data_IF_059258893963
#
_entry.id   IF_059258893963
#
_cell.length_a   1.000
_cell.length_b   1.000
_cell.length_c   1.000
_cell.angle_alpha   90.00
_cell.angle_beta   90.00
_cell.angle_gamma   90.00
#
_symmetry.space_group_name_H-M   'P 1'
#
loop_
_entity.id
_entity.type
_entity.pdbx_description
1 polymer ?
#
# COMPACT_ATOMS: atom_id res chain seq x y z
N UNK A 1 -7.48 -0.66 11.94
CA UNK A 1 -6.21 -1.12 11.75
C UNK A 1 -5.05 0.31 11.86
N UNK A 2 -5.24 1.31 11.26
CA UNK A 2 -4.93 2.21 12.25
C UNK A 2 -4.60 2.52 13.45
N UNK A 3 -5.84 2.96 14.02
CA UNK A 3 -5.53 2.85 15.44
C UNK A 3 -4.99 2.12 16.39
N UNK A 4 -4.72 0.44 16.06
CA UNK A 4 -4.08 -0.76 16.43
C UNK A 4 -2.53 -0.13 16.11
N UNK A 5 -2.39 0.37 15.07
CA UNK A 5 -0.68 0.54 14.97
C UNK A 5 -0.14 1.87 15.52
N UNK A 6 -1.16 2.81 15.86
CA UNK A 6 -0.73 4.14 16.61
C UNK A 6 -0.57 3.24 17.84
N UNK A 7 -1.73 2.59 18.51
CA UNK A 7 -1.61 2.02 19.99
C UNK A 7 -0.36 1.42 19.87
N UNK A 8 0.00 -0.03 19.35
CA UNK A 8 0.74 -0.85 19.39
C UNK A 8 2.52 -0.26 18.64
N UNK A 9 2.31 0.73 18.42
CA UNK A 9 3.72 1.46 18.73
C UNK A 9 4.52 1.16 17.28
N UNK A 10 3.53 0.39 16.26
CA UNK A 10 4.11 -0.48 14.86
C UNK A 10 5.37 0.82 14.37
N UNK A 11 6.25 -0.34 14.05
CA UNK A 11 7.52 0.67 13.44
C UNK A 11 7.36 0.87 11.94
N UNK A 12 7.03 -0.28 11.44
CA UNK A 12 6.58 -0.42 9.50
C UNK A 12 5.31 -1.81 9.57
N UNK A 13 5.06 -1.26 8.60
CA UNK A 13 3.24 -1.93 8.01
C UNK A 13 3.80 -2.62 7.14
N UNK A 14 3.35 -3.94 6.68
CA UNK A 14 3.79 -4.74 5.34
C UNK A 14 2.41 -5.53 4.82
N UNK A 15 1.84 -4.92 3.54
CA UNK A 15 0.54 -5.44 2.58
C UNK A 15 1.57 -6.56 1.92
N UNK A 16 1.42 -8.12 2.27
CA UNK A 16 1.74 -8.89 1.67
C UNK A 16 0.90 -9.70 0.78
N UNK A 17 0.41 -8.80 -0.52
CA UNK A 17 -0.23 -9.18 -1.09
C UNK A 17 -1.54 -8.80 -1.38
N UNK A 18 -2.52 -9.55 -2.33
CA UNK A 18 -3.93 -9.98 -2.56
C UNK A 18 -4.12 -8.35 -2.36
N UNK A 19 -3.79 -7.03 -2.66
CA UNK A 19 -4.37 -5.71 -2.57
C UNK A 19 -6.04 -5.87 -3.06
N UNK A 20 -6.11 -6.51 -4.08
CA UNK A 20 -7.75 -6.46 -4.56
C UNK A 20 -7.99 -7.88 -4.94
N UNK A 21 -9.11 -7.94 -4.94
CA UNK A 21 -9.74 -9.16 -5.32
C UNK A 21 -9.96 -9.59 -6.51
N UNK A 22 -9.44 -8.71 -7.52
CA UNK A 22 -9.34 -8.45 -9.16
C UNK A 22 -8.88 -7.79 -9.83
N UNK A 23 -7.91 -7.95 -10.49
CA UNK A 23 -7.10 -7.03 -11.38
C UNK A 23 -7.98 -5.80 -12.30
N UNK A 24 -9.12 -5.50 -11.66
CA UNK A 24 -9.65 -4.50 -12.14
C UNK A 24 -10.75 -3.72 -11.10
N UNK A 25 -10.18 -3.46 -10.29
CA UNK A 25 -11.26 -3.22 -9.19
C UNK A 25 -11.67 -1.59 -9.14
N UNK A 26 -12.65 -2.21 -8.30
CA UNK A 26 -14.07 -0.35 -8.60
C UNK A 26 -12.90 0.35 -7.56
N UNK A 27 -13.36 1.98 -8.64
CA UNK A 27 -12.69 3.22 -7.70
C UNK A 27 -12.63 3.13 -6.22
N UNK A 28 -13.81 3.03 -5.69
CA UNK A 28 -14.36 2.69 -4.27
C UNK A 28 -13.27 2.22 -3.84
N UNK A 29 -13.01 0.75 -4.11
CA UNK A 29 -11.52 0.17 -3.53
C UNK A 29 -10.42 0.87 -3.58
N UNK A 30 -10.26 1.05 -5.08
CA UNK A 30 -8.89 2.36 -4.95
C UNK A 30 -8.89 3.00 -4.21
N UNK A 31 -9.55 4.13 -3.78
CA UNK A 31 -9.32 4.59 -3.44
C UNK A 31 -9.79 5.03 -1.64
N UNK A 32 -10.04 3.25 -1.26
CA UNK A 32 -10.10 3.24 -0.03
C UNK A 32 -8.59 2.58 0.12
N UNK A 33 -7.84 1.75 -0.52
CA UNK A 33 -6.69 1.25 -0.67
C UNK A 33 -5.74 2.83 -0.25
N UNK A 34 -5.66 3.95 -1.52
CA UNK A 34 -4.74 4.98 -1.24
C UNK A 34 -4.86 5.62 0.08
N UNK A 35 -6.17 5.98 0.24
CA UNK A 35 -6.96 6.90 1.61
C UNK A 35 -6.43 5.86 3.06
N UNK A 36 -6.21 4.34 3.09
CA UNK A 36 -5.78 3.91 4.12
C UNK A 36 -4.04 3.73 4.04
N UNK A 37 -3.36 3.47 3.06
CA UNK A 37 -1.87 3.95 2.97
C UNK A 37 -1.33 5.27 3.54
N UNK A 38 -1.79 6.60 3.21
CA UNK A 38 -2.04 7.45 4.03
C UNK A 38 -2.23 7.80 4.92
N UNK A 39 -2.72 7.32 5.36
CA UNK A 39 -3.22 7.28 6.75
C UNK A 39 -2.35 6.37 8.06
N UNK A 40 -1.87 5.06 6.49
CA UNK A 40 -0.77 4.39 7.88
C UNK A 40 0.41 5.30 7.73
N UNK A 41 0.31 5.87 6.59
CA UNK A 41 2.36 5.96 6.42
C UNK A 41 2.28 7.38 7.71
N UNK A 42 1.27 7.67 8.50
CA UNK A 42 1.92 9.00 9.00
C UNK A 42 2.35 10.16 8.92
N UNK A 43 2.20 10.68 7.65
CA UNK A 43 2.33 11.65 6.62
C UNK A 43 4.08 10.95 6.33
N UNK A 44 4.28 9.82 6.57
CA UNK A 44 5.77 9.90 5.86
C UNK A 44 6.78 9.54 6.82
N UNK A 45 5.97 9.39 8.11
CA UNK A 45 6.84 8.92 9.32
C UNK A 45 6.80 7.23 9.70
N UNK A 46 6.36 6.63 9.43
CA UNK A 46 5.69 5.59 9.46
C UNK A 46 6.39 4.47 7.82
N UNK A 47 7.04 3.86 7.61
CA UNK A 47 7.17 3.25 6.16
C UNK A 47 6.10 2.46 6.03
N UNK A 48 5.62 2.23 4.69
CA UNK A 48 4.73 1.24 4.58
C UNK A 48 4.90 0.11 2.94
N UNK A 49 4.91 -0.74 3.28
CA UNK A 49 5.13 -1.47 1.74
C UNK A 49 4.27 -2.27 1.68
N UNK A 50 4.01 -2.70 0.09
CA UNK A 50 3.15 -3.33 -0.65
C UNK A 50 3.39 -3.87 -1.56
N UNK A 51 3.25 -5.43 -1.53
CA UNK A 51 3.67 -5.96 -2.74
C UNK A 51 2.44 -6.92 -3.27
N UNK A 52 2.60 -6.45 -4.79
CA UNK A 52 1.37 -7.49 -5.23
C UNK A 52 1.38 -9.02 -5.33
N UNK A 53 0.18 -9.05 -5.07
CA UNK A 53 -0.23 -10.87 -5.00
C UNK A 53 -0.63 -11.34 -6.52
N UNK A 54 -1.10 -12.79 -6.42
CA UNK A 54 -1.55 -13.06 -7.40
C UNK A 54 -2.65 -12.82 -8.31
N UNK A 55 -3.51 -11.84 -7.35
CA UNK A 55 -5.13 -11.51 -7.78
C UNK A 55 -4.67 -9.72 -8.42
N UNK A 56 -3.53 -9.47 -7.99
CA UNK A 56 -2.68 -7.94 -8.26
C UNK A 56 -2.47 -7.96 -10.09
N UNK A 57 -2.67 -6.41 -10.59
CA UNK A 57 -1.63 -6.43 -11.75
C UNK A 57 -0.28 -5.55 -11.44
N UNK A 58 0.74 -6.35 -11.68
CA UNK A 58 1.85 -5.71 -11.01
C UNK A 58 1.48 -3.97 -11.45
N UNK A 59 1.75 -3.66 -12.75
CA UNK A 59 1.90 -2.44 -13.25
C UNK A 59 0.90 -1.34 -12.75
N UNK A 60 0.08 -1.84 -11.87
CA UNK A 60 -1.08 -1.04 -11.64
C UNK A 60 -0.91 -0.90 -10.35
N UNK A 61 -0.73 -1.71 -9.27
CA UNK A 61 -0.29 -1.27 -8.24
C UNK A 61 1.41 -0.31 -7.92
N UNK A 62 2.24 -0.30 -8.92
CA UNK A 62 3.38 0.34 -9.20
C UNK A 62 3.02 1.70 -9.54
N UNK A 63 1.85 1.92 -10.42
CA UNK A 63 1.64 3.50 -11.32
C UNK A 63 1.75 4.30 -10.45
N UNK A 64 1.47 3.89 -9.36
CA UNK A 64 1.79 5.37 -7.92
C UNK A 64 2.94 5.56 -7.19
N UNK A 65 3.67 4.98 -7.72
CA UNK A 65 4.99 4.65 -7.28
C UNK A 65 6.04 5.61 -6.54
N UNK A 66 6.07 6.71 -7.35
CA UNK A 66 6.36 7.97 -7.54
C UNK A 66 6.02 8.58 -6.94
N UNK A 67 4.10 8.72 -6.84
CA UNK A 67 3.64 9.80 -6.33
C UNK A 67 3.90 9.62 -4.81
N UNK A 68 3.84 8.34 -4.34
CA UNK A 68 3.60 8.00 -2.64
C UNK A 68 5.33 7.81 -2.10
N UNK A 69 5.92 7.93 -2.49
CA UNK A 69 7.28 7.71 -2.20
C UNK A 69 7.34 8.39 -1.15
N UNK A 70 7.26 9.80 -1.59
CA UNK A 70 7.80 10.93 -0.12
C UNK A 70 7.58 10.57 1.00
N UNK A 71 5.73 9.88 0.67
CA UNK A 71 4.85 9.48 1.81
C UNK A 71 5.67 8.75 2.50
N UNK A 72 7.01 8.00 2.28
CA UNK A 72 7.33 6.53 2.91
C UNK A 72 6.68 5.51 2.40
N UNK A 73 5.98 5.36 1.37
CA UNK A 73 4.94 4.21 1.11
C UNK A 73 5.92 3.87 -0.43
N UNK A 74 5.80 2.49 -0.52
CA UNK A 74 6.98 1.65 -1.03
C UNK A 74 5.90 0.33 -2.06
N UNK A 75 5.71 0.44 -3.19
CA UNK A 75 4.65 -0.05 -3.91
C UNK A 75 5.32 -1.06 -4.45
N UNK A 76 5.18 -2.36 -4.69
CA UNK A 76 6.29 -2.92 -5.59
C UNK A 76 5.16 -4.28 -5.96
N UNK A 77 5.11 -4.07 -7.62
CA UNK A 77 4.22 -4.86 -8.39
C UNK A 77 5.42 -6.31 -8.74
N UNK A 78 6.10 -5.89 -9.03
CA UNK A 78 7.24 -7.17 -9.41
C UNK A 78 8.66 -7.24 -8.34
N UNK A 79 9.33 -8.00 -8.07
CA UNK A 79 10.38 -8.13 -7.62
C UNK A 79 11.42 -7.45 -8.13
N UNK A 80 12.10 -6.56 -7.34
CA UNK A 80 13.41 -5.74 -8.12
C UNK A 80 14.05 -6.88 -8.31
N UNK A 81 14.83 -6.69 -9.26
CA UNK A 81 16.58 -8.09 -9.82
C UNK A 81 17.44 -7.44 -8.85
#
# INVERSE_FOLDING_TARGET
>A
LVDIVEKEKIDVVLMAGDVFDSVNPPAAAEQLFYESLARLSDKGKRPVAVIAGNHDHPERISAARKLVADYGILLLGWPDT
#
